data_IF_515371843739
#
_entry.id   IF_515371843739
#
_cell.length_a   1.000
_cell.length_b   1.000
_cell.length_c   1.000
_cell.angle_alpha   90.00
_cell.angle_beta   90.00
_cell.angle_gamma   90.00
#
_symmetry.space_group_name_H-M   'P 1'
#
loop_
_entity.id
_entity.type
_entity.pdbx_description
1 polymer ?
#
# COMPACT_ATOMS: atom_id res chain seq x y z
N UNK A 1 19.21 -7.17 23.00
CA UNK A 1 20.61 -6.74 22.96
C UNK A 1 21.08 -5.20 22.82
N UNK A 2 21.57 -4.62 23.88
CA UNK A 2 21.95 -3.17 23.18
C UNK A 2 23.15 -3.34 22.42
N UNK A 3 23.41 -3.28 21.46
CA UNK A 3 24.30 -3.41 20.06
C UNK A 3 24.25 -1.86 19.76
N UNK A 4 25.65 -1.92 19.35
CA UNK A 4 26.02 -0.86 18.63
C UNK A 4 25.88 -0.67 17.44
N UNK A 5 25.57 0.41 16.27
CA UNK A 5 25.39 0.21 14.99
C UNK A 5 25.90 1.49 14.43
N UNK A 6 26.88 1.09 13.60
CA UNK A 6 28.34 1.57 12.95
C UNK A 6 27.43 2.69 11.31
N UNK A 7 27.69 3.91 11.67
CA UNK A 7 27.23 4.77 10.65
C UNK A 7 28.50 5.60 10.18
N UNK A 8 28.79 5.51 8.50
CA UNK A 8 29.33 5.84 7.77
C UNK A 8 28.84 7.01 6.51
N UNK A 9 30.10 7.65 6.25
CA UNK A 9 29.65 8.41 5.17
C UNK A 9 29.44 7.52 3.86
N UNK A 10 28.47 7.94 3.76
CA UNK A 10 28.39 7.13 1.87
C UNK A 10 29.74 7.00 0.83
N UNK A 11 30.51 8.20 0.96
CA UNK A 11 31.24 8.46 0.19
C UNK A 11 32.87 7.51 0.48
N UNK A 12 32.56 7.55 2.18
CA UNK A 12 34.09 6.49 2.56
C UNK A 12 33.71 4.83 2.42
N UNK A 13 32.52 4.77 2.16
CA UNK A 13 31.93 3.05 2.12
C UNK A 13 31.31 2.91 -0.01
N UNK A 14 32.83 2.66 -0.59
CA UNK A 14 32.14 2.69 -2.20
C UNK A 14 31.79 1.35 -1.65
N UNK A 15 30.18 1.24 -2.61
CA UNK A 15 29.55 -0.35 -3.31
C UNK A 15 28.60 -0.71 -1.78
N UNK A 16 28.66 -0.15 -0.60
CA UNK A 16 27.83 -0.76 0.23
C UNK A 16 26.49 0.21 0.19
N UNK A 17 25.99 0.97 -1.09
CA UNK A 17 24.76 1.39 -1.70
C UNK A 17 24.77 0.63 -2.44
N UNK A 18 25.31 0.13 -3.06
CA UNK A 18 24.99 -0.96 -4.46
C UNK A 18 24.47 -2.01 -4.12
N UNK A 19 24.52 -2.92 -2.67
CA UNK A 19 24.29 -3.86 -2.32
C UNK A 19 23.16 -4.09 -1.16
N UNK A 20 23.01 -2.65 -0.74
CA UNK A 20 22.04 -2.39 0.13
C UNK A 20 20.17 -3.26 -0.03
N UNK A 21 20.37 -3.74 1.08
CA UNK A 21 19.05 -5.05 1.34
C UNK A 21 19.16 -6.20 0.81
N UNK A 22 20.80 -6.40 0.10
CA UNK A 22 20.94 -7.95 -0.54
C UNK A 22 21.71 -8.46 0.92
N UNK A 23 21.95 -9.69 0.82
CA UNK A 23 22.87 -10.59 1.88
C UNK A 23 24.19 -10.16 1.76
N UNK A 24 24.91 -9.71 0.69
CA UNK A 24 26.52 -9.33 0.42
C UNK A 24 26.42 -7.90 1.43
N UNK A 25 25.09 -7.04 1.70
CA UNK A 25 25.50 -5.93 2.49
C UNK A 25 26.28 -5.83 3.93
N UNK A 26 25.60 -7.28 4.59
CA UNK A 26 26.49 -7.24 5.94
C UNK A 26 27.34 -7.84 5.85
N UNK A 27 28.14 -8.86 4.73
CA UNK A 27 29.47 -9.11 4.77
C UNK A 27 30.34 -7.48 4.58
N UNK A 28 30.01 -6.61 3.35
CA UNK A 28 30.83 -5.53 3.27
C UNK A 28 30.46 -4.65 4.12
N UNK A 29 29.63 -4.51 5.00
CA UNK A 29 28.91 -3.17 6.30
C UNK A 29 30.20 -3.96 6.83
N UNK A 30 30.33 -5.39 7.59
CA UNK A 30 31.18 -5.56 8.48
C UNK A 30 32.48 -5.50 8.07
N UNK A 31 33.10 -5.62 7.10
CA UNK A 31 34.20 -5.06 6.43
C UNK A 31 34.90 -3.95 6.42
N UNK A 32 33.83 -3.08 6.29
CA UNK A 32 34.08 -1.39 6.41
C UNK A 32 33.95 -0.86 7.55
N UNK A 33 33.50 -1.81 8.99
CA UNK A 33 33.34 -1.63 10.38
C UNK A 33 34.52 -2.04 11.13
N UNK A 34 35.14 -2.88 10.54
CA UNK A 34 36.47 -3.62 10.93
C UNK A 34 37.77 -2.83 10.53
N UNK A 35 37.35 -2.05 9.41
CA UNK A 35 38.89 -1.43 9.22
C UNK A 35 38.75 0.14 9.68
N UNK A 36 40.42 0.14 9.97
CA UNK A 36 40.39 1.53 11.22
C UNK A 36 40.69 2.81 10.18
N UNK A 37 41.12 2.96 9.07
CA UNK A 37 41.07 3.88 8.26
C UNK A 37 39.74 4.49 7.44
N UNK A 38 38.69 3.91 7.66
CA UNK A 38 37.16 4.45 7.04
C UNK A 38 36.61 5.29 8.53
N UNK A 39 36.42 6.50 8.50
CA UNK A 39 35.33 7.20 9.01
C UNK A 39 34.50 7.01 9.46
N UNK A 40 34.04 6.46 10.94
CA UNK A 40 32.62 6.30 11.27
C UNK A 40 32.32 6.46 12.52
N UNK A 41 31.27 6.55 13.03
CA UNK A 41 31.19 7.42 14.04
C UNK A 41 29.88 5.97 14.41
N UNK A 42 29.81 5.18 15.88
CA UNK A 42 28.99 4.35 16.49
C UNK A 42 27.76 5.04 17.23
N UNK A 43 26.78 4.60 17.21
CA UNK A 43 25.70 5.05 18.29
C UNK A 43 24.66 3.53 18.88
N UNK A 44 24.26 3.38 19.80
CA UNK A 44 23.63 2.78 19.99
C UNK A 44 22.33 2.35 19.55
N UNK A 45 22.03 0.76 19.52
CA UNK A 45 20.77 0.79 18.36
C UNK A 45 19.67 0.93 18.75
N UNK A 46 19.45 0.74 20.47
CA UNK A 46 18.38 1.30 20.91
C UNK A 46 18.16 2.60 21.06
N UNK A 47 19.26 3.77 20.80
CA UNK A 47 19.37 5.05 20.78
C UNK A 47 18.40 5.56 19.72
N UNK A 48 19.03 4.97 18.35
CA UNK A 48 18.50 5.04 17.03
C UNK A 48 17.09 4.81 16.66
N UNK A 49 16.69 3.55 17.32
CA UNK A 49 15.09 3.41 17.29
C UNK A 49 14.29 4.28 18.27
N UNK A 50 15.00 4.27 19.07
CA UNK A 50 14.14 5.60 20.14
C UNK A 50 14.06 7.04 19.41
N UNK A 51 15.03 7.24 18.24
CA UNK A 51 15.01 8.90 18.07
C UNK A 51 14.55 8.37 16.57
N UNK A 52 14.29 7.36 15.84
CA UNK A 52 13.59 7.62 14.57
C UNK A 52 11.89 7.70 15.39
N UNK A 53 11.67 6.94 16.74
CA UNK A 53 10.11 6.62 16.65
C UNK A 53 9.38 7.44 17.43
N UNK A 54 10.41 8.66 18.00
CA UNK A 54 10.34 9.75 18.71
C UNK A 54 9.99 11.03 17.51
N UNK A 55 10.69 11.24 16.63
CA UNK A 55 11.11 11.55 15.18
C UNK A 55 8.86 11.50 15.02
N UNK A 56 9.24 10.42 14.43
CA UNK A 56 8.18 9.64 13.65
C UNK A 56 6.59 9.92 14.42
N UNK A 57 6.89 9.93 16.22
CA UNK A 57 5.29 10.17 16.70
C UNK A 57 5.28 11.91 16.67
N UNK A 58 6.28 12.80 16.79
CA UNK A 58 6.16 14.31 16.81
C UNK A 58 5.72 14.97 15.91
N UNK A 59 5.99 14.46 14.62
CA UNK A 59 5.63 15.15 13.12
C UNK A 59 5.25 14.09 11.63
N UNK A 60 4.21 12.93 12.46
CA UNK A 60 4.12 11.71 11.36
C UNK A 60 4.20 11.02 10.41
N UNK A 61 5.81 11.56 10.15
CA UNK A 61 5.98 11.93 8.64
C UNK A 61 7.73 11.00 8.47
N UNK A 62 8.00 10.46 9.61
CA UNK A 62 9.37 9.53 9.10
C UNK A 62 8.57 8.35 8.25
N UNK A 63 8.48 8.22 7.49
CA UNK A 63 8.18 6.88 6.41
C UNK A 63 9.09 5.56 6.67
N UNK A 64 9.04 4.47 6.80
CA UNK A 64 10.04 3.20 6.90
C UNK A 64 9.54 2.23 5.82
N UNK A 65 10.68 2.31 4.93
CA UNK A 65 10.91 1.26 3.66
C UNK A 65 12.00 0.33 4.00
N UNK A 66 11.18 -1.04 4.27
CA UNK A 66 11.74 -2.49 4.35
C UNK A 66 12.31 -3.00 3.08
N UNK A 67 13.24 -2.46 2.64
CA UNK A 67 14.14 -2.58 1.35
C UNK A 67 14.71 -4.06 1.05
N UNK A 68 14.30 -5.03 1.83
CA UNK A 68 14.61 -6.17 1.55
C UNK A 68 13.42 -7.13 1.48
N UNK A 69 12.04 -6.78 1.88
CA UNK A 69 10.97 -6.90 1.59
C UNK A 69 10.29 -6.18 0.24
N UNK A 70 10.88 -5.16 -0.29
CA UNK A 70 10.70 -4.12 -1.49
C UNK A 70 11.06 -4.97 -2.33
N UNK A 71 12.16 -6.15 -2.24
CA UNK A 71 12.93 -6.75 -3.50
C UNK A 71 12.77 -8.28 -3.65
N UNK A 72 12.63 -8.64 -2.30
CA UNK A 72 12.35 -10.17 -2.03
C UNK A 72 10.72 -10.52 -3.12
N UNK A 73 9.94 -9.81 -2.27
CA UNK A 73 8.52 -9.71 -3.02
C UNK A 73 8.28 -8.57 -3.47
N UNK A 74 8.47 -9.04 -5.08
CA UNK A 74 8.70 -7.97 -6.13
C UNK A 74 8.48 -8.97 -7.42
N UNK A 75 7.37 -8.02 -8.13
CA UNK A 75 7.54 -8.45 -9.70
C UNK A 75 8.73 -8.42 -10.70
N UNK A 76 9.93 -7.44 -10.28
CA UNK A 76 10.77 -7.36 -10.85
C UNK A 76 12.41 -8.18 -10.52
N UNK A 77 13.23 -8.58 -11.30
CA UNK A 77 14.71 -8.93 -11.04
C UNK A 77 15.34 -7.90 -11.18
N UNK A 78 15.41 -6.44 -11.51
CA UNK A 78 16.01 -5.05 -11.16
C UNK A 78 15.30 -4.97 -9.50
N UNK A 79 16.50 -4.70 -9.14
CA UNK A 79 16.81 -3.77 -7.76
C UNK A 79 15.58 -2.52 -7.55
N UNK A 80 14.88 -2.59 -6.64
CA UNK A 80 14.05 -1.10 -6.13
C UNK A 80 14.86 -1.24 -5.35
N UNK A 81 15.17 0.44 -5.38
CA UNK A 81 16.61 1.30 -4.45
C UNK A 81 15.20 1.85 -3.49
N UNK A 82 13.99 2.98 -4.01
CA UNK A 82 13.62 4.08 -3.26
C UNK A 82 12.01 3.37 -4.41
N UNK A 83 10.90 4.49 -2.95
CA UNK A 83 9.42 4.84 -2.99
C UNK A 83 8.95 5.93 -3.69
N UNK A 84 8.05 6.02 -3.82
CA UNK A 84 7.38 7.70 -3.92
C UNK A 84 6.81 8.03 -2.59
N UNK A 85 6.74 9.18 -2.47
CA UNK A 85 6.06 10.50 -1.15
C UNK A 85 5.22 9.21 -0.81
N UNK A 86 4.40 8.75 -1.65
CA UNK A 86 3.39 7.88 -0.47
C UNK A 86 3.60 6.49 -0.30
N UNK A 87 4.81 5.95 -0.64
CA UNK A 87 5.40 4.59 -0.55
C UNK A 87 4.78 3.47 -0.86
N UNK A 88 3.61 3.48 -1.35
CA UNK A 88 2.94 2.67 -2.41
C UNK A 88 3.87 2.07 -3.66
N UNK A 89 4.52 2.72 -4.25
CA UNK A 89 5.01 2.78 -5.65
C UNK A 89 6.23 2.39 -5.27
N UNK A 90 6.99 0.92 -5.52
CA UNK A 90 8.34 0.00 -5.68
C UNK A 90 8.43 0.01 -6.89
N UNK A 91 8.89 0.51 -7.36
CA UNK A 91 9.57 0.87 -9.04
C UNK A 91 11.36 0.41 -8.86
N UNK A 92 11.98 -0.45 -9.74
CA UNK A 92 12.74 -0.16 -10.22
C UNK A 92 13.36 1.26 -11.08
N UNK A 93 14.25 2.41 -10.94
CA UNK A 93 15.06 3.35 -11.42
C UNK A 93 16.64 3.26 -11.62
N UNK A 94 16.47 3.91 -12.75
CA UNK A 94 18.14 4.11 -13.56
C UNK A 94 18.74 5.63 -13.31
N UNK A 95 19.84 6.19 -12.51
CA UNK A 95 20.39 7.17 -12.73
C UNK A 95 20.73 7.82 -14.10
N UNK A 96 20.45 9.14 -14.39
CA UNK A 96 20.65 9.69 -15.71
C UNK A 96 21.67 10.81 -15.48
N UNK A 97 22.21 10.93 -16.04
CA UNK A 97 23.42 12.00 -16.65
C UNK A 97 23.02 13.33 -16.65
N UNK A 98 22.37 13.27 -17.61
CA UNK A 98 21.83 14.43 -18.19
C UNK A 98 19.95 14.68 -18.57
N UNK A 99 19.30 15.18 -18.51
CA UNK A 99 17.94 15.23 -18.46
C UNK A 99 17.48 14.73 -20.05
N UNK A 100 17.96 14.57 -20.80
CA UNK A 100 18.07 13.86 -22.03
C UNK A 100 18.23 12.54 -22.29
N UNK A 101 19.09 12.06 -21.29
CA UNK A 101 19.57 10.98 -21.28
C UNK A 101 18.80 9.49 -21.46
N UNK A 102 18.81 8.56 -22.20
CA UNK A 102 17.99 7.35 -23.18
C UNK A 102 18.61 6.32 -22.43
N UNK A 103 19.47 6.38 -21.12
CA UNK A 103 19.82 4.50 -20.42
C UNK A 103 19.20 5.10 -19.28
N UNK A 104 18.47 5.91 -18.72
CA UNK A 104 18.32 6.66 -17.54
C UNK A 104 16.74 5.75 -17.80
N UNK A 105 16.20 5.41 -16.41
CA UNK A 105 15.06 5.18 -16.22
C UNK A 105 14.33 5.88 -15.23
N UNK A 106 13.00 7.10 -14.90
CA UNK A 106 12.58 7.67 -14.34
C UNK A 106 11.25 6.61 -13.98
N UNK A 107 10.82 5.78 -13.09
CA UNK A 107 9.78 5.38 -12.95
C UNK A 107 8.77 6.19 -12.22
N UNK A 108 7.55 6.00 -13.60
CA UNK A 108 6.19 5.97 -13.06
C UNK A 108 4.96 5.23 -13.03
N UNK A 109 4.21 5.60 -11.97
CA UNK A 109 3.16 4.38 -11.94
C UNK A 109 1.96 5.09 -12.40
N UNK A 110 0.71 4.36 -12.97
CA UNK A 110 -0.29 4.65 -13.18
C UNK A 110 -1.41 4.37 -12.55
N UNK A 111 -2.27 5.13 -11.96
CA UNK A 111 -3.15 4.55 -10.76
C UNK A 111 -3.90 4.62 -10.73
N UNK A 112 -4.99 3.38 -10.38
CA UNK A 112 -6.58 3.41 -10.61
C UNK A 112 -7.06 2.72 -9.08
N UNK A 113 -7.90 2.64 -8.74
CA UNK A 113 -8.39 1.95 -7.29
C UNK A 113 -10.43 1.80 -7.41
N UNK A 114 -10.57 0.27 -6.59
CA UNK A 114 -11.42 -0.41 -7.33
C UNK A 114 -12.40 -0.45 -5.97
N UNK A 115 -13.62 0.13 -5.74
CA UNK A 115 -14.20 0.21 -5.20
C UNK A 115 -14.99 -1.08 -4.58
N UNK A 116 -14.43 -1.74 -3.65
CA UNK A 116 -14.87 -2.95 -2.99
C UNK A 116 -15.61 -3.23 -2.14
N UNK A 117 -16.35 -1.67 -1.44
CA UNK A 117 -17.84 -1.40 -0.84
C UNK A 117 -19.03 -1.59 -1.88
N UNK A 118 -18.78 -1.22 -3.15
CA UNK A 118 -19.95 -1.30 -3.77
C UNK A 118 -20.10 -2.67 -4.94
N UNK A 119 -19.34 -4.02 -4.85
CA UNK A 119 -18.77 -5.04 -5.62
C UNK A 119 -20.06 -5.51 -4.76
N UNK A 120 -20.88 -6.41 -5.84
CA UNK A 120 -21.94 -7.45 -5.52
C UNK A 120 -21.72 -8.50 -5.62
N UNK A 121 -20.62 -9.03 -6.79
CA UNK A 121 -20.27 -10.49 -6.37
C UNK A 121 -18.64 -10.02 -6.44
N UNK A 122 -18.27 -12.12 -7.02
CA UNK A 122 -17.02 -12.29 -7.31
C UNK A 122 -16.83 -11.76 -9.21
N UNK A 123 -17.65 -12.09 -9.95
CA UNK A 123 -18.00 -11.70 -10.95
C UNK A 123 -17.40 -10.13 -11.80
N UNK A 124 -18.29 -9.14 -11.16
CA UNK A 124 -18.12 -7.83 -11.02
C UNK A 124 -16.70 -7.70 -10.91
N UNK A 125 -16.16 -7.98 -9.92
CA UNK A 125 -14.54 -7.39 -9.29
C UNK A 125 -13.98 -8.22 -10.58
N UNK A 126 -13.80 -9.34 -11.25
CA UNK A 126 -13.16 -10.02 -12.37
C UNK A 126 -13.67 -8.97 -13.48
N UNK A 127 -14.48 -8.21 -13.83
CA UNK A 127 -15.03 -7.58 -14.61
C UNK A 127 -13.92 -5.67 -14.47
N UNK A 128 -14.37 -5.12 -12.98
CA UNK A 128 -13.74 -4.36 -12.51
C UNK A 128 -12.15 -4.42 -12.67
N UNK A 129 -11.76 -5.59 -12.35
CA UNK A 129 -10.55 -5.08 -12.88
C UNK A 129 -9.76 -5.45 -14.06
N UNK A 130 -10.48 -5.92 -14.64
CA UNK A 130 -10.20 -5.82 -16.62
C UNK A 130 -10.40 -4.40 -17.15
N UNK A 131 -11.29 -4.04 -16.55
CA UNK A 131 -11.62 -2.80 -17.17
C UNK A 131 -10.31 -1.39 -16.73
N UNK A 132 -10.13 -1.69 -15.32
CA UNK A 132 -8.71 -1.02 -14.58
C UNK A 132 -7.55 -1.15 -15.47
N UNK A 133 -7.08 -2.41 -15.71
CA UNK A 133 -6.17 -2.66 -16.26
C UNK A 133 -6.01 -2.15 -17.75
N UNK A 134 -7.50 -1.91 -17.93
CA UNK A 134 -7.09 -2.03 -19.68
C UNK A 134 -7.27 -0.39 -20.24
N UNK A 135 -8.09 0.18 -19.25
CA UNK A 135 -8.31 1.82 -19.34
C UNK A 135 -7.02 2.24 -18.73
N UNK A 136 -6.20 2.43 -17.78
CA UNK A 136 -4.48 2.33 -17.55
C UNK A 136 -3.54 1.82 -18.72
N UNK A 137 -4.11 0.34 -19.38
CA UNK A 137 -3.17 0.57 -20.28
C UNK A 137 -3.12 1.66 -21.96
N UNK A 138 -4.45 2.03 -22.10
CA UNK A 138 -4.35 2.93 -22.87
C UNK A 138 -4.26 4.57 -22.53
N UNK A 139 -4.22 4.57 -21.12
CA UNK A 139 -3.32 5.94 -20.94
C UNK A 139 -2.21 5.82 -20.61
N UNK A 140 -1.58 4.78 -20.55
CA UNK A 140 0.14 4.69 -20.93
C UNK A 140 0.61 5.13 -21.78
N UNK A 141 -0.10 5.13 -23.42
CA UNK A 141 0.06 5.79 -24.96
C UNK A 141 -0.20 6.66 -25.20
N UNK A 142 -1.65 7.26 -24.50
CA UNK A 142 -2.23 8.67 -24.53
C UNK A 142 -1.49 9.56 -24.00
N UNK A 143 -0.66 9.55 -22.97
CA UNK A 143 -0.33 10.66 -22.35
C UNK A 143 0.96 11.31 -22.64
N UNK A 144 1.55 12.34 -22.48
CA UNK A 144 2.85 13.08 -23.07
C UNK A 144 3.79 12.80 -21.93
N UNK A 145 4.99 12.71 -22.45
CA UNK A 145 5.69 12.61 -21.23
C UNK A 145 6.84 13.82 -21.47
N UNK A 146 6.81 14.56 -20.42
CA UNK A 146 8.06 15.62 -20.28
C UNK A 146 9.34 15.38 -20.19
N UNK A 147 9.71 14.47 -20.01
CA UNK A 147 11.02 14.04 -20.02
C UNK A 147 11.18 12.69 -20.85
N UNK A 148 11.99 12.11 -21.54
CA UNK A 148 12.41 11.06 -22.19
C UNK A 148 12.57 9.60 -21.51
N UNK A 149 13.53 9.36 -20.75
CA UNK A 149 13.95 8.71 -19.07
C UNK A 149 12.35 8.04 -19.21
N UNK A 150 11.53 9.29 -18.39
CA UNK A 150 10.42 8.35 -17.78
C UNK A 150 9.74 7.83 -19.14
N UNK A 151 9.37 8.54 -20.49
CA UNK A 151 8.60 8.13 -21.81
C UNK A 151 9.25 6.56 -21.65
N UNK A 152 10.59 6.14 -21.53
CA UNK A 152 11.23 4.99 -21.98
C UNK A 152 10.69 4.28 -20.95
N UNK A 153 10.70 4.30 -19.68
CA UNK A 153 10.80 3.35 -18.62
C UNK A 153 9.16 3.01 -18.44
N UNK A 154 8.45 4.01 -18.57
CA UNK A 154 6.85 3.73 -18.71
C UNK A 154 6.32 2.67 -19.66
N UNK A 155 6.88 2.89 -20.66
CA UNK A 155 6.18 2.33 -21.98
C UNK A 155 7.20 1.26 -22.18
N UNK A 156 8.40 0.89 -21.69
CA UNK A 156 9.14 -0.34 -21.73
C UNK A 156 8.54 -1.40 -20.68
N UNK A 157 8.30 -1.09 -19.21
CA UNK A 157 7.92 -1.59 -18.27
C UNK A 157 6.25 -1.83 -18.47
N UNK A 158 5.33 -0.57 -18.88
CA UNK A 158 4.00 -0.35 -18.27
C UNK A 158 3.69 -0.93 -17.02
N UNK A 159 4.23 -0.38 -16.44
CA UNK A 159 3.61 -0.74 -14.47
C UNK A 159 2.49 0.16 -14.16
N UNK A 160 1.95 -0.43 -13.58
CA UNK A 160 0.11 0.13 -13.03
C UNK A 160 0.10 -0.18 -11.63
N UNK A 161 -0.23 0.40 -10.94
CA UNK A 161 -0.73 0.52 -9.22
C UNK A 161 -2.16 0.65 -9.17
N UNK A 162 -2.61 -0.51 -9.20
CA UNK A 162 -4.01 -0.38 -9.12
C UNK A 162 -4.61 -1.14 -7.49
N UNK A 163 -5.39 -0.21 -6.82
CA UNK A 163 -5.80 -0.69 -5.61
C UNK A 163 -7.19 -0.84 -5.07
N UNK A 164 -7.69 -0.78 -3.89
CA UNK A 164 -8.77 -0.78 -3.03
C UNK A 164 -9.31 1.05 -2.54
N UNK A 165 -10.72 1.05 -2.85
CA UNK A 165 -11.33 1.72 -1.93
C UNK A 165 -12.72 1.27 -1.20
N UNK A 166 -13.01 1.79 -0.15
CA UNK A 166 -14.20 1.40 -0.40
C UNK A 166 -13.94 -0.08 1.23
N UNK A 167 -12.80 0.23 1.23
CA UNK A 167 -12.46 -1.43 2.68
C UNK A 167 -13.61 -1.69 3.81
N UNK A 168 -13.67 -0.56 4.84
CA UNK A 168 -14.39 -0.35 5.63
C UNK A 168 -15.53 -0.67 5.64
N UNK A 169 -16.00 0.06 4.04
CA UNK A 169 -17.64 -0.52 4.08
C UNK A 169 -17.80 -1.91 3.21
N UNK A 170 -16.89 -2.33 2.55
CA UNK A 170 -17.16 -3.79 2.36
C UNK A 170 -16.60 -4.61 3.71
N UNK A 171 -15.96 -4.41 4.67
CA UNK A 171 -16.43 -5.32 5.76
C UNK A 171 -17.45 -4.77 6.90
N UNK A 172 -17.80 -3.75 6.94
CA UNK A 172 -18.88 -3.12 7.52
C UNK A 172 -20.66 -4.25 6.89
N UNK A 173 -20.38 -4.11 5.59
CA UNK A 173 -21.66 -5.12 4.86
C UNK A 173 -21.41 -6.63 5.28
N UNK A 174 -19.89 -7.41 5.50
CA UNK A 174 -20.22 -8.26 6.01
C UNK A 174 -20.61 -8.35 7.66
N UNK A 175 -20.24 -7.38 8.43
CA UNK A 175 -20.32 -7.09 10.06
C UNK A 175 -19.78 -8.00 10.49
N UNK A 176 -18.24 -7.49 9.63
CA UNK A 176 -16.72 -8.00 10.37
C UNK A 176 -15.78 -6.51 10.67
N UNK A 177 -15.45 -6.41 11.85
CA UNK A 177 -14.37 -5.60 12.47
C UNK A 177 -13.27 -5.61 12.51
N UNK A 178 -12.11 -5.31 12.14
CA UNK A 178 -10.95 -4.64 11.59
C UNK A 178 -9.82 -5.96 12.35
N UNK A 179 -9.98 -6.42 13.99
CA UNK A 179 -9.83 -6.59 14.90
C UNK A 179 -9.80 -8.00 14.54
N UNK A 180 -11.05 -8.63 13.66
CA UNK A 180 -11.38 -10.00 13.54
C UNK A 180 -11.10 -11.01 12.90
N UNK A 181 -10.97 -11.94 13.15
CA UNK A 181 -10.33 -13.42 12.27
C UNK A 181 -11.28 -13.19 10.51
N UNK A 182 -12.39 -12.94 10.55
CA UNK A 182 -13.46 -12.77 10.03
C UNK A 182 -13.22 -11.85 9.26
N UNK A 183 -12.37 -10.56 9.30
CA UNK A 183 -12.46 -9.59 8.82
C UNK A 183 -10.97 -10.08 7.70
N UNK A 184 -9.84 -10.91 9.27
CA UNK A 184 -8.43 -10.76 8.00
C UNK A 184 -8.88 -12.08 6.85
N UNK A 185 -9.94 -13.21 7.06
CA UNK A 185 -9.72 -14.27 6.04
C UNK A 185 -10.79 -13.63 5.24
N UNK A 186 -11.71 -12.33 5.37
CA UNK A 186 -12.33 -11.70 3.72
C UNK A 186 -11.73 -10.96 3.13
N UNK A 187 -10.52 -10.53 4.00
CA UNK A 187 -9.55 -9.48 2.96
C UNK A 187 -8.62 -10.65 2.02
N UNK A 188 -8.09 -11.92 3.14
CA UNK A 188 -7.49 -12.70 2.18
C UNK A 188 -8.03 -13.29 0.90
N UNK A 189 -9.64 -13.34 1.13
CA UNK A 189 -9.99 -13.81 -0.29
C UNK A 189 -10.31 -12.91 -1.33
N UNK A 190 -10.66 -11.66 -0.96
CA UNK A 190 -10.72 -10.29 -1.76
C UNK A 190 -9.46 -9.94 -2.54
N UNK A 191 -8.43 -9.85 -1.49
CA UNK A 191 -6.95 -10.05 -1.74
C UNK A 191 -6.36 -10.53 -3.23
N UNK A 192 -6.56 -11.85 -3.22
CA UNK A 192 -6.40 -13.26 -3.84
C UNK A 192 -7.13 -13.19 -5.32
N UNK A 193 -8.38 -12.66 -4.94
CA UNK A 193 -9.58 -12.56 -6.33
C UNK A 193 -8.55 -11.32 -6.76
N UNK A 194 -8.66 -10.21 -6.38
CA UNK A 194 -8.27 -8.85 -7.06
C UNK A 194 -6.82 -9.07 -7.75
N UNK A 195 -5.73 -9.38 -7.10
CA UNK A 195 -4.45 -10.37 -7.67
C UNK A 195 -4.52 -10.98 -8.84
N UNK A 196 -5.01 -12.46 -8.66
CA UNK A 196 -5.13 -12.98 -9.73
C UNK A 196 -6.21 -12.63 -11.09
N UNK A 197 -7.09 -11.55 -10.68
CA UNK A 197 -8.10 -11.08 -12.13
C UNK A 197 -7.32 -10.11 -12.56
N UNK A 198 -6.11 -9.12 -11.87
CA UNK A 198 -5.52 -8.00 -12.36
C UNK A 198 -4.55 -9.29 -13.73
N UNK A 199 -3.69 -9.86 -13.09
CA UNK A 199 -2.50 -10.74 -13.57
C UNK A 199 -3.36 -11.34 -14.74
N UNK A 200 -4.23 -11.98 -14.68
CA UNK A 200 -5.80 -12.54 -15.59
C UNK A 200 -5.58 -11.56 -16.48
N UNK A 201 -6.19 -10.40 -16.30
CA UNK A 201 -6.47 -9.43 -17.48
C UNK A 201 -4.85 -8.93 -17.99
N UNK A 202 -4.05 -8.79 -17.67
CA UNK A 202 -2.59 -8.50 -18.32
C UNK A 202 -2.48 -9.43 -18.97
N UNK A 203 -2.73 -10.64 -19.26
CA UNK A 203 -2.37 -11.93 -19.20
C UNK A 203 -3.29 -11.45 -20.91
N UNK A 204 -4.39 -11.51 -20.77
CA UNK A 204 -5.28 -11.48 -21.89
C UNK A 204 -4.87 -10.23 -22.80
N UNK A 205 -4.58 -9.34 -22.52
CA UNK A 205 -3.96 -8.17 -23.02
C UNK A 205 -2.80 -8.77 -24.00
N UNK A 206 -1.94 -9.20 -23.32
CA UNK A 206 -0.67 -10.05 -23.68
C UNK A 206 -0.59 -10.54 -25.08
N UNK A 207 -1.71 -10.92 -24.99
CA UNK A 207 -2.58 -12.51 -26.08
C UNK A 207 -2.79 -11.31 -27.29
N UNK A 208 -3.24 -10.28 -27.10
CA UNK A 208 -4.23 -8.88 -28.07
C UNK A 208 -2.86 -8.16 -28.54
N UNK A 209 -2.27 -7.94 -27.53
CA UNK A 209 -0.70 -6.92 -27.80
C UNK A 209 0.46 -6.92 -27.67
N UNK A 210 1.21 -8.08 -27.39
CA UNK A 210 2.49 -8.68 -26.53
C UNK A 210 2.90 -8.64 -25.41
N UNK A 211 3.63 -8.92 -25.02
CA UNK A 211 4.03 -9.09 -23.84
C UNK A 211 5.17 -7.77 -23.46
N UNK A 212 5.02 -6.72 -21.94
CA UNK A 212 5.86 -5.68 -22.11
C UNK A 212 7.31 -5.74 -22.61
N UNK A 213 8.04 -4.64 -23.02
CA UNK A 213 9.29 -5.00 -23.49
C UNK A 213 10.12 -5.31 -22.77
N UNK A 214 9.81 -5.28 -21.28
CA UNK A 214 10.94 -5.20 -20.53
C UNK A 214 10.30 -6.74 -19.23
N UNK A 215 9.18 -7.48 -20.35
CA UNK A 215 8.55 -8.51 -19.38
C UNK A 215 9.63 -9.40 -18.97
N UNK A 216 10.89 -9.73 -20.03
CA UNK A 216 12.13 -10.58 -19.48
C UNK A 216 12.71 -10.19 -17.88
N UNK A 217 12.69 -8.72 -17.40
CA UNK A 217 13.64 -8.08 -16.50
C UNK A 217 12.25 -8.54 -14.97
N UNK A 218 11.14 -9.15 -15.20
CA UNK A 218 10.34 -9.40 -14.14
C UNK A 218 10.36 -10.80 -13.43
N UNK A 219 10.07 -10.98 -12.11
CA UNK A 219 10.36 -12.27 -12.39
C UNK A 219 8.95 -13.39 -13.25
N UNK A 220 7.46 -12.64 -13.38
CA UNK A 220 6.64 -13.53 -13.99
C UNK A 220 7.25 -13.75 -15.27
N UNK A 221 8.30 -13.48 -15.82
CA UNK A 221 8.58 -14.28 -16.78
C UNK A 221 9.67 -15.48 -16.51
N UNK A 222 9.72 -15.90 -15.38
CA UNK A 222 10.16 -16.75 -14.64
C UNK A 222 8.79 -17.66 -14.00
N UNK A 223 7.63 -17.18 -14.57
CA UNK A 223 6.61 -17.49 -13.65
C UNK A 223 6.60 -17.53 -12.38
N UNK A 224 7.39 -16.69 -11.53
CA UNK A 224 7.25 -16.68 -10.23
C UNK A 224 6.35 -15.44 -9.95
N UNK A 225 5.15 -15.82 -9.01
CA UNK A 225 4.26 -15.16 -8.55
C UNK A 225 4.03 -14.63 -7.44
N UNK A 226 3.17 -13.92 -6.72
CA UNK A 226 2.93 -13.09 -5.70
C UNK A 226 3.10 -14.05 -4.59
N UNK A 227 2.03 -14.70 -4.84
CA UNK A 227 2.06 -16.15 -4.12
C UNK A 227 3.13 -16.89 -3.91
N UNK A 228 3.94 -17.11 -4.15
CA UNK A 228 5.52 -17.91 -4.51
C UNK A 228 6.44 -17.13 -3.16
N UNK A 229 6.28 -15.33 -3.28
CA UNK A 229 7.49 -15.09 -2.38
C UNK A 229 7.33 -14.27 -1.30
N UNK A 230 5.79 -14.05 -0.79
CA UNK A 230 5.16 -13.57 0.34
C UNK A 230 5.77 -14.17 1.29
N UNK A 231 5.63 -13.16 2.51
CA UNK A 231 6.28 -13.53 4.59
C UNK A 231 5.93 -14.46 4.21
N UNK A 232 6.36 -15.29 4.57
CA UNK A 232 5.42 -16.90 5.19
C UNK A 232 4.94 -16.81 6.29
N UNK A 233 5.01 -15.78 7.81
CA UNK A 233 4.67 -15.45 8.53
C UNK A 233 3.33 -15.09 8.70
N UNK A 234 2.86 -14.47 7.37
CA UNK A 234 1.59 -13.86 7.16
C UNK A 234 0.22 -15.12 7.66
N UNK A 235 0.38 -16.38 7.36
CA UNK A 235 0.08 -17.45 7.19
C UNK A 235 -0.99 -17.72 8.81
N UNK A 236 0.30 -16.99 9.51
CA UNK A 236 -0.24 -17.30 11.63
C UNK A 236 -1.49 -16.35 11.56
N UNK A 237 -1.85 -15.09 10.86
CA UNK A 237 -2.68 -14.09 10.06
C UNK A 237 -4.20 -14.81 9.75
N UNK A 238 -3.73 -15.10 8.97
CA UNK A 238 -5.09 -15.91 8.01
C UNK A 238 -4.12 -16.83 7.09
N UNK A 239 -4.62 -18.76 7.93
CA UNK A 239 -4.44 -19.79 6.98
C UNK A 239 -5.02 -20.11 5.76
N UNK A 240 -5.88 -19.08 5.31
CA UNK A 240 -7.18 -19.87 4.18
C UNK A 240 -6.31 -19.79 3.02
N UNK A 241 -6.75 -21.25 2.36
CA UNK A 241 -6.60 -21.70 1.04
C UNK A 241 -7.09 -20.90 0.06
N UNK A 242 -5.51 -20.96 -0.91
CA UNK A 242 -5.96 -20.14 -2.45
C UNK A 242 -7.25 -21.04 -2.98
N UNK A 243 -8.04 -20.03 -3.52
CA UNK A 243 -9.16 -20.34 -4.43
C UNK A 243 -9.43 -20.16 -5.74
N UNK A 244 -7.97 -19.90 -6.45
CA UNK A 244 -8.34 -19.35 -8.02
C UNK A 244 -7.25 -20.71 -8.41
N UNK A 245 -6.97 -20.87 -9.71
CA UNK A 245 -6.50 -21.68 -10.43
C UNK A 245 -5.02 -20.83 -10.90
N UNK A 246 -4.40 -20.75 -10.08
CA UNK A 246 -2.86 -20.10 -9.79
C UNK A 246 -1.91 -21.26 -10.58
N UNK A 247 -2.30 -22.22 -11.12
CA UNK A 247 -1.75 -22.96 -11.73
C UNK A 247 -1.71 -23.25 -13.48
N UNK A 248 -2.96 -23.19 -13.24
CA UNK A 248 -3.57 -22.06 -14.58
C UNK A 248 -2.70 -21.29 -15.53
N UNK A 249 -2.98 -20.01 -14.28
CA UNK A 249 -2.51 -19.01 -14.64
C UNK A 249 -1.28 -18.69 -15.00
N UNK A 250 -0.21 -19.32 -14.34
CA UNK A 250 1.23 -20.02 -14.67
C UNK A 250 1.38 -20.07 -15.40
N UNK A 251 0.84 -21.21 -15.91
CA UNK A 251 0.57 -21.87 -17.78
C UNK A 251 0.75 -21.12 -18.66
N UNK A 252 -0.28 -19.91 -18.82
CA UNK A 252 -0.91 -18.63 -19.55
C UNK A 252 0.12 -17.88 -19.88
N UNK A 253 0.72 -17.56 -18.75
CA UNK A 253 2.36 -16.37 -18.39
C UNK A 253 3.32 -16.95 -18.72
N UNK A 254 3.33 -18.34 -18.79
CA UNK A 254 4.43 -18.94 -19.33
C UNK A 254 4.65 -18.92 -21.27
N UNK A 255 3.21 -19.17 -21.81
CA UNK A 255 2.86 -18.72 -23.29
C UNK A 255 2.80 -17.38 -23.15
N UNK A 256 2.43 -16.94 -22.93
CA UNK A 256 2.09 -15.37 -23.39
C UNK A 256 2.50 -14.27 -22.69
N UNK A 257 3.30 -14.53 -21.74
CA UNK A 257 3.73 -13.32 -21.01
C UNK A 257 2.71 -12.28 -20.06
N UNK A 258 2.75 -11.67 -19.59
CA UNK A 258 2.19 -10.33 -19.02
C UNK A 258 2.60 -9.08 -20.20
N UNK A 259 1.56 -7.93 -19.95
CA UNK A 259 1.66 -6.38 -20.99
C UNK A 259 1.97 -5.62 -20.07
N UNK A 260 2.06 -5.78 -18.67
CA UNK A 260 2.41 -5.03 -17.32
C UNK A 260 3.63 -5.59 -16.46
N UNK A 261 4.70 -5.16 -16.69
CA UNK A 261 5.23 -5.64 -15.06
C UNK A 261 5.36 -5.78 -14.00
N UNK A 262 3.99 -5.32 -13.29
CA UNK A 262 3.77 -4.95 -12.59
C UNK A 262 2.08 -4.30 -12.17
N UNK A 263 1.10 -4.53 -11.15
CA UNK A 263 -0.49 -4.08 -11.73
C UNK A 263 -0.95 -3.80 -9.57
N UNK A 264 -0.45 -4.16 -8.93
CA UNK A 264 -1.15 -3.78 -7.74
C UNK A 264 -0.36 -2.88 -6.87
N UNK A 265 -0.89 -1.71 -6.48
CA UNK A 265 -0.18 -1.10 -5.45
C UNK A 265 -1.36 -0.27 -4.55
N UNK A 266 -1.51 0.18 -3.13
CA UNK A 266 -2.54 0.62 -2.15
C UNK A 266 -1.82 2.22 -2.09
N UNK A 267 -2.59 2.99 -2.96
CA UNK A 267 -2.95 4.27 -2.41
C UNK A 267 -3.52 4.91 -1.53
N UNK A 268 -2.91 6.43 -0.85
CA UNK A 268 -3.79 6.86 0.29
C UNK A 268 -5.22 6.99 -0.18
N UNK A 269 -5.56 7.29 -1.68
CA UNK A 269 -6.84 7.23 -2.16
C UNK A 269 -8.22 8.59 -1.83
N UNK A 270 -7.42 9.08 -0.85
CA UNK A 270 -8.63 10.10 -0.13
C UNK A 270 -9.54 11.44 -0.95
N UNK A 271 -8.94 11.74 -2.79
CA UNK A 271 -9.73 12.54 -3.35
C UNK A 271 -10.76 11.27 -4.36
N UNK A 272 -10.73 10.16 -4.32
CA UNK A 272 -11.13 9.52 -5.41
C UNK A 272 -11.80 8.53 -4.69
N UNK A 273 -11.70 8.28 -3.42
CA UNK A 273 -13.13 7.50 -2.26
C UNK A 273 -14.10 8.94 -1.86
N UNK A 274 -13.67 10.16 -1.97
CA UNK A 274 -14.19 10.94 -1.79
C UNK A 274 -15.54 11.52 -2.98
N UNK A 275 -15.00 11.57 -4.11
CA UNK A 275 -15.40 11.54 -5.42
C UNK A 275 -16.69 10.18 -5.47
N UNK A 276 -16.27 9.13 -5.41
CA UNK A 276 -16.88 7.60 -5.38
C UNK A 276 -17.58 7.39 -4.72
N UNK A 277 -18.14 8.18 -3.56
CA UNK A 277 -18.66 8.07 -2.10
C UNK A 277 -18.46 6.76 -1.56
N UNK A 278 -17.35 6.55 -1.13
CA UNK A 278 -16.68 5.74 -0.49
C UNK A 278 -15.68 5.82 0.81
N UNK A 279 -15.30 4.78 1.70
CA UNK A 279 -14.63 5.11 3.01
C UNK A 279 -13.15 4.98 2.41
N UNK A 280 -12.26 6.02 2.65
CA UNK A 280 -11.02 6.25 2.82
C UNK A 280 -10.18 5.03 2.23
N UNK A 281 -9.83 4.42 1.12
CA UNK A 281 -8.82 3.85 0.82
C UNK A 281 -8.97 2.46 1.50
N UNK A 282 -8.52 1.69 2.41
CA UNK A 282 -8.76 0.43 3.11
C UNK A 282 -8.22 0.99 4.44
N UNK A 283 -8.61 2.16 5.46
CA UNK A 283 -8.43 2.30 6.85
C UNK A 283 -9.80 2.81 7.15
N UNK A 284 -10.06 2.06 8.84
CA UNK A 284 -11.46 2.66 9.40
C UNK A 284 -11.16 4.02 9.18
N UNK A 285 -12.79 4.14 8.74
CA UNK A 285 -12.95 5.76 9.24
C UNK A 285 -12.88 6.61 10.36
N UNK A 286 -12.83 7.70 10.35
CA UNK A 286 -12.40 8.61 11.73
C UNK A 286 -13.26 8.50 12.56
N UNK A 287 -14.69 8.96 11.64
CA UNK A 287 -16.13 9.17 12.19
C UNK A 287 -16.87 8.88 11.14
N UNK A 288 -17.98 8.81 12.04
CA UNK A 288 -19.37 8.76 10.76
C UNK A 288 -19.48 9.82 9.56
N UNK A 289 -19.14 10.90 9.98
CA UNK A 289 -18.81 12.39 9.41
C UNK A 289 -17.82 12.47 9.00
N UNK A 290 -16.97 12.58 7.86
CA UNK A 290 -15.54 13.06 7.59
C UNK A 290 -16.50 14.12 6.94
N UNK A 291 -15.26 15.54 7.15
CA UNK A 291 -14.91 16.83 6.86
C UNK A 291 -13.67 17.68 6.01
N UNK A 292 -14.07 17.72 4.83
CA UNK A 292 -12.56 17.94 4.26
C UNK A 292 -12.68 19.52 3.72
N UNK A 293 -11.65 20.29 4.67
CA UNK A 293 -11.48 21.74 3.88
C UNK A 293 -10.95 21.52 2.28
N UNK A 294 -12.02 22.64 1.37
CA UNK A 294 -11.60 22.79 0.08
C UNK A 294 -11.79 24.28 -0.24
N UNK A 295 -10.93 24.65 -0.85
CA UNK A 295 -11.00 26.27 -1.68
C UNK A 295 -12.50 26.77 -1.69
N UNK A 296 -13.50 25.74 -1.86
CA UNK A 296 -14.98 26.01 -2.13
C UNK A 296 -16.08 25.99 -1.19
N UNK A 297 -14.80 25.75 0.17
CA UNK A 297 -15.55 25.67 1.11
C UNK A 297 -15.54 23.81 1.78
N UNK A 298 -16.43 23.40 2.93
CA UNK A 298 -15.99 21.87 3.45
C UNK A 298 -17.03 21.07 3.14
N UNK A 299 -15.90 20.13 2.33
CA UNK A 299 -16.76 18.99 1.74
C UNK A 299 -17.37 18.30 3.03
N UNK A 300 -19.22 17.78 3.32
CA UNK A 300 -19.23 16.37 4.28
C UNK A 300 -19.39 15.54 3.35
N UNK A 301 -18.50 14.03 3.82
CA UNK A 301 -19.46 12.76 3.24
C UNK A 301 -19.39 11.73 4.60
N UNK A 302 -20.47 11.82 4.52
CA UNK A 302 -21.57 10.24 5.46
C UNK A 302 -20.57 8.99 4.70
N UNK A 303 -20.32 7.78 6.10
CA UNK A 303 -19.91 6.92 5.77
C UNK A 303 -21.11 6.13 4.63
N UNK A 304 -21.04 5.34 3.86
CA UNK A 304 -21.63 4.48 2.71
C UNK A 304 -23.00 4.01 3.86
N UNK A 305 -24.23 3.87 3.49
CA UNK A 305 -25.16 2.88 3.99
C UNK A 305 -25.19 3.01 5.78
N UNK A 306 -24.59 3.91 6.26
CA UNK A 306 -24.94 4.91 7.37
C UNK A 306 -26.43 4.41 8.55
N UNK A 307 -27.37 4.62 7.00
CA UNK A 307 -28.63 4.41 8.14
C UNK A 307 -28.78 2.67 8.22
N UNK A 308 -28.33 1.79 7.73
CA UNK A 308 -27.90 0.42 7.84
C UNK A 308 -26.59 0.20 8.77
N UNK A 309 -25.67 0.35 8.40
CA UNK A 309 -24.66 -0.39 8.76
C UNK A 309 -23.96 0.68 9.47
N UNK A 310 -24.33 1.57 10.30
CA UNK A 310 -23.81 2.49 11.26
C UNK A 310 -22.90 1.61 12.47
N UNK A 311 -23.74 1.01 12.84
CA UNK A 311 -23.40 -0.25 13.69
C UNK A 311 -22.24 -1.51 13.83
N UNK A 312 -22.19 -1.54 12.79
CA UNK A 312 -20.94 -2.66 12.04
C UNK A 312 -19.48 -2.27 11.48
N UNK A 313 -19.86 -0.74 11.52
CA UNK A 313 -18.63 0.08 10.93
C UNK A 313 -17.24 0.66 12.16
N UNK A 314 -16.19 -0.32 12.30
CA UNK A 314 -15.22 -0.51 12.94
C UNK A 314 -14.69 1.42 12.69
N UNK A 315 -14.94 2.33 13.73
CA UNK A 315 -14.08 3.18 13.62
C UNK A 315 -12.58 3.66 14.01
N UNK A 316 -11.77 4.32 13.64
CA UNK A 316 -10.17 4.45 13.75
C UNK A 316 -9.78 4.40 15.45
N UNK A 317 -10.52 5.05 15.87
CA UNK A 317 -9.96 6.03 17.18
C UNK A 317 -11.03 5.15 18.64
N UNK A 318 -11.76 4.14 17.90
CA UNK A 318 -12.69 3.00 18.53
C UNK A 318 -11.73 1.63 18.58
N UNK A 319 -10.51 1.38 17.77
CA UNK A 319 -9.60 0.46 17.87
C UNK A 319 -9.04 0.62 19.02
N UNK A 320 -9.05 -0.72 19.77
CA UNK A 320 -7.87 -0.43 20.90
C UNK A 320 -5.90 -0.51 20.67
N UNK A 321 -5.89 -0.88 19.51
CA UNK A 321 -4.38 -0.63 19.35
C UNK A 321 -4.57 -1.32 17.44
N UNK A 322 -3.56 -0.86 16.62
CA UNK A 322 -2.68 -0.88 15.70
C UNK A 322 -3.15 -2.95 14.75
N UNK A 323 -2.70 -3.44 15.84
CA UNK A 323 -3.31 -4.79 15.40
C UNK A 323 -3.92 -5.19 14.21
N UNK A 324 -5.70 -4.65 14.49
CA UNK A 324 -6.51 -5.28 13.45
C UNK A 324 -6.01 -4.74 12.11
N UNK A 325 -5.35 -3.68 12.26
CA UNK A 325 -5.09 -2.55 10.51
C UNK A 325 -3.86 -3.20 10.10
N UNK A 326 -2.87 -3.26 10.94
CA UNK A 326 -1.41 -3.98 10.73
C UNK A 326 -1.63 -5.63 10.20
N UNK A 327 -2.78 -6.56 10.68
CA UNK A 327 -3.32 -7.50 9.69
C UNK A 327 -3.66 -7.47 8.76
N UNK A 328 -4.64 -6.80 8.41
CA UNK A 328 -5.23 -6.26 7.09
C UNK A 328 -4.44 -6.11 6.17
N UNK A 329 -3.22 -5.21 6.78
CA UNK A 329 -2.36 -4.88 5.00
C UNK A 329 -1.65 -5.91 5.00
N UNK A 330 -1.14 -6.71 6.29
CA UNK A 330 -0.66 -7.87 5.73
C UNK A 330 -0.52 -8.89 5.30
N UNK A 331 -1.58 -9.29 5.61
CA UNK A 331 -2.78 -10.36 4.46
C UNK A 331 -3.18 -9.36 3.07
N UNK A 332 -3.28 -8.75 3.23
CA UNK A 332 -3.27 -7.86 1.43
C UNK A 332 -1.68 -8.05 0.63
N UNK A 333 -0.51 -7.36 1.70
CA UNK A 333 0.17 -7.12 0.97
C UNK A 333 1.32 -8.74 0.91
N UNK A 334 0.93 -9.86 0.80
CA UNK A 334 0.38 -11.42 0.26
C UNK A 334 0.13 -11.50 -1.22
N UNK A 335 -0.06 -10.86 -1.48
CA UNK A 335 -0.97 -10.58 -2.85
C UNK A 335 -0.65 -9.73 -3.82
N UNK A 336 -0.22 -8.15 -2.83
CA UNK A 336 0.21 -6.90 -3.43
C UNK A 336 1.28 -7.00 -4.26
N UNK A 337 1.81 -6.96 -5.60
CA UNK A 337 3.07 -6.86 -6.29
C UNK A 337 3.87 -5.75 -5.61
N UNK A 338 3.75 -4.76 -5.75
CA UNK A 338 4.11 -3.41 -5.45
C UNK A 338 3.97 -2.93 -3.32
N UNK A 339 3.80 -1.92 -2.84
CA UNK A 339 3.93 -1.86 -1.66
C UNK A 339 2.20 -1.16 -1.49
N UNK A 340 2.24 -0.64 0.03
CA UNK A 340 0.93 -0.40 0.77
C UNK A 340 1.32 0.52 1.37
N UNK A 341 0.42 1.78 1.38
CA UNK A 341 0.70 2.83 2.13
C UNK A 341 0.23 2.67 3.35
N UNK A 342 0.47 1.91 4.20
CA UNK A 342 0.06 1.83 5.50
C UNK A 342 0.15 2.98 6.41
N UNK A 343 -0.80 3.33 7.35
CA UNK A 343 -1.03 3.75 8.45
C UNK A 343 -0.46 3.42 9.31
N UNK A 344 0.18 3.82 10.91
CA UNK A 344 -0.11 3.81 12.12
C UNK A 344 -1.18 4.67 12.97
N UNK A 345 -1.66 4.26 13.52
CA UNK A 345 -2.95 5.09 13.83
C UNK A 345 -2.99 4.84 15.75
N UNK A 346 -2.60 6.25 16.49
CA UNK A 346 -2.60 5.63 17.90
C UNK A 346 -3.65 7.01 18.65
N UNK A 347 -5.16 5.89 19.67
CA UNK A 347 -5.46 6.71 20.25
C UNK A 347 -4.91 6.92 22.21
N UNK A 348 -4.21 8.12 22.34
CA UNK A 348 -3.82 7.94 23.07
C UNK A 348 -4.55 7.25 24.40
N UNK A 349 -5.82 7.85 24.78
CA UNK A 349 -6.82 7.65 25.28
C UNK A 349 -6.97 5.71 26.04
N UNK A 350 -6.27 5.11 25.04
CA UNK A 350 -6.37 3.21 25.19
C UNK A 350 -5.00 3.36 26.73
N UNK A 351 -4.91 4.26 26.39
CA UNK A 351 -3.19 3.56 27.62
C UNK A 351 -3.13 4.78 29.17
N UNK A 352 -2.03 4.44 29.55
CA UNK A 352 -2.11 4.91 30.86
C UNK A 352 -1.43 6.44 30.67
N UNK A 353 -1.92 7.30 31.37
CA UNK A 353 -1.77 8.31 31.45
C UNK A 353 -1.92 9.12 30.11
N UNK A 354 -2.58 8.86 29.32
CA UNK A 354 -3.14 9.32 27.97
C UNK A 354 -1.74 9.48 27.11
N UNK A 355 -0.74 8.36 27.38
CA UNK A 355 0.86 8.56 26.72
C UNK A 355 0.60 6.93 25.83
N UNK A 356 0.98 7.21 24.16
CA UNK A 356 1.64 5.79 23.93
C UNK A 356 2.89 4.99 23.89
N UNK A 357 2.92 3.90 25.02
CA UNK A 357 4.37 3.89 25.08
C UNK A 357 5.27 3.57 24.09
N UNK A 358 6.81 4.00 24.01
CA UNK A 358 7.28 4.08 23.33
C UNK A 358 7.22 2.26 22.92
N UNK A 359 7.46 1.52 24.03
CA UNK A 359 7.66 -0.12 23.41
C UNK A 359 6.54 -0.61 22.48
N UNK A 360 5.21 -0.16 22.90
CA UNK A 360 3.93 -0.40 21.69
C UNK A 360 4.71 0.21 20.27
N UNK A 361 5.07 1.34 20.38
CA UNK A 361 5.06 1.46 18.92
C UNK A 361 6.70 0.85 18.23
N UNK A 362 7.19 0.42 18.90
CA UNK A 362 8.21 -0.67 18.40
C UNK A 362 8.37 -2.03 18.42
N UNK A 363 6.98 -2.43 19.01
CA UNK A 363 6.44 -4.07 18.77
C UNK A 363 5.54 -3.77 17.49
N UNK A 364 4.76 -2.37 17.20
CA UNK A 364 4.54 -2.31 15.94
C UNK A 364 5.21 -2.27 14.67
N UNK A 365 6.51 -1.72 15.04
CA UNK A 365 7.86 -1.99 13.97
C UNK A 365 8.11 -3.34 13.66
N UNK A 366 8.12 -3.82 15.01
CA UNK A 366 8.73 -5.32 14.55
C UNK A 366 6.94 -6.17 14.04
N UNK A 367 6.42 -6.21 14.68
CA UNK A 367 5.32 -6.71 14.00
C UNK A 367 5.10 -6.06 12.43
N UNK A 368 5.54 -5.45 11.96
CA UNK A 368 5.00 -4.95 10.63
C UNK A 368 5.93 -5.72 9.38
N UNK A 369 7.42 -5.54 9.98
CA UNK A 369 8.62 -6.31 9.46
C UNK A 369 8.42 -7.40 9.80
N UNK A 370 7.76 -8.38 10.44
CA UNK A 370 7.59 -9.93 10.46
C UNK A 370 6.54 -10.19 9.43
N UNK A 371 5.67 -9.46 9.36
CA UNK A 371 4.52 -9.88 8.26
C UNK A 371 4.64 -9.44 7.40
N UNK A 372 5.63 -8.66 6.68
CA UNK A 372 6.17 -8.53 5.33
C UNK A 372 5.68 -7.04 4.92
N UNK A 373 5.33 -6.23 5.73
CA UNK A 373 5.05 -4.90 4.98
C UNK A 373 6.47 -4.68 4.63
N UNK A 374 6.22 -4.06 3.05
CA UNK A 374 6.87 -3.33 2.48
C UNK A 374 7.22 -2.16 3.28
N UNK A 375 6.31 -0.85 3.06
CA UNK A 375 6.45 0.52 3.61
C UNK A 375 5.41 0.41 4.53
N UNK A 376 6.04 1.56 5.89
CA UNK A 376 4.89 2.55 6.39
C UNK A 376 5.05 3.98 6.40
N UNK A 377 3.77 4.66 5.89
CA UNK A 377 3.45 5.59 5.93
C UNK A 377 3.23 6.97 7.15
N UNK A 378 2.04 7.40 7.29
CA UNK A 378 2.03 8.17 8.00
C UNK A 378 2.21 7.55 9.62
N UNK A 379 1.94 8.31 10.74
CA UNK A 379 1.47 7.82 11.61
C UNK A 379 0.60 8.72 12.13
N UNK A 380 -0.50 8.65 12.91
CA UNK A 380 -1.47 9.70 12.96
C UNK A 380 -1.61 9.46 14.64
N UNK A 381 -1.98 10.51 15.61
CA UNK A 381 -2.42 10.68 16.85
C UNK A 381 -3.71 10.87 17.00
N UNK A 382 -4.39 10.46 17.91
CA UNK A 382 -5.67 10.84 18.07
C UNK A 382 -5.24 12.97 19.09
N UNK A 383 -6.21 13.77 18.42
CA UNK A 383 -5.81 14.86 19.40
C UNK A 383 -7.22 15.14 19.99
N UNK A 384 -7.23 14.79 21.43
CA UNK A 384 -8.66 15.02 22.52
C UNK A 384 -9.00 16.48 22.19
N UNK A 385 -8.20 17.46 21.48
CA UNK A 385 -8.68 18.31 21.67
C UNK A 385 -9.89 19.38 20.44
N UNK A 386 -9.81 18.33 19.67
CA UNK A 386 -10.16 18.15 18.55
C UNK A 386 -12.15 18.01 18.17
N UNK A 387 -12.21 17.13 19.45
CA UNK A 387 -13.56 16.39 19.78
C UNK A 387 -14.56 17.81 20.07
N UNK A 388 -14.06 18.71 20.40
CA UNK A 388 -14.88 20.22 20.82
C UNK A 388 -15.73 20.84 19.40
N UNK A 389 -15.74 20.27 17.95
CA UNK A 389 -16.11 20.47 17.06
C UNK A 389 -17.29 19.79 17.22
N UNK A 390 -18.53 20.60 17.97
CA UNK A 390 -19.76 19.91 17.93
C UNK A 390 -20.46 20.13 16.11
N UNK A 391 -20.25 18.43 15.56
CA UNK A 391 -20.98 17.62 14.67
C UNK A 391 -22.20 18.15 14.56
N UNK A 392 -22.92 19.41 14.32
CA UNK A 392 -24.34 19.04 14.83
C UNK A 392 -25.38 17.93 15.60
N UNK A 393 -26.49 18.48 15.78
CA UNK A 393 -27.07 17.56 16.42
C UNK A 393 -27.35 16.27 15.69
N UNK A 394 -28.24 15.26 15.99
CA UNK A 394 -28.14 13.93 15.02
C UNK A 394 -29.68 14.18 14.00
N UNK A 395 -29.86 15.53 14.11
CA UNK A 395 -30.83 15.97 13.12
C UNK A 395 -29.93 16.54 11.80
N UNK A 396 -28.57 17.09 12.05
CA UNK A 396 -27.80 17.69 10.81
C UNK A 396 -27.55 16.90 10.07
N UNK A 397 -27.33 15.10 10.54
CA UNK A 397 -26.63 14.03 10.08
C UNK A 397 -27.92 13.28 9.32
N UNK A 398 -29.24 13.55 10.03
CA UNK A 398 -30.21 12.83 9.17
C UNK A 398 -30.49 13.71 7.71
N UNK A 399 -30.50 15.25 7.92
CA UNK A 399 -30.86 16.07 7.04
C UNK A 399 -29.83 15.79 5.40
N UNK A 400 -28.78 15.42 6.15
CA UNK A 400 -27.23 15.07 5.21
C UNK A 400 -27.62 13.73 4.06
N UNK A 401 -27.80 12.49 4.74
CA UNK A 401 -28.39 11.81 4.53
C UNK A 401 -29.72 12.14 3.71
N UNK A 402 -30.60 12.69 3.97
CA UNK A 402 -31.70 12.51 3.00
C UNK A 402 -31.18 13.38 2.00
N UNK A 403 -30.04 13.97 1.80
CA UNK A 403 -30.25 15.30 0.69
C UNK A 403 -29.25 13.97 -0.42
N UNK A 404 -28.22 13.39 0.45
CA UNK A 404 -27.54 12.32 -0.55
C UNK A 404 -28.18 11.20 -1.21
N UNK A 405 -29.53 11.19 -0.52
CA UNK A 405 -30.91 10.03 -1.32
C UNK A 405 -31.57 10.73 -2.69
N UNK A 406 -31.71 12.13 -2.45
CA UNK A 406 -32.35 13.11 -3.62
C UNK A 406 -31.30 12.83 -4.41
N UNK A 407 -30.43 13.11 -4.36
CA UNK A 407 -29.36 13.26 -5.51
C UNK A 407 -28.96 12.06 -6.21
N UNK A 408 -28.84 11.19 -5.75
CA UNK A 408 -28.95 9.49 -6.28
C UNK A 408 -30.14 9.72 -7.17
N UNK A 409 -31.46 9.69 -6.60
CA UNK A 409 -32.44 9.52 -7.45
C UNK A 409 -32.66 10.47 -8.82
N UNK A 410 -31.97 11.29 -8.81
CA UNK A 410 -31.76 12.31 -9.80
C UNK A 410 -31.25 11.77 -11.11
N UNK A 411 -30.33 10.73 -11.47
CA UNK A 411 -29.64 10.29 -12.35
C UNK A 411 -30.26 9.22 -12.94
N UNK A 412 -31.55 8.29 -12.02
CA UNK A 412 -32.28 7.25 -12.39
C UNK A 412 -33.32 7.65 -13.57
N UNK A 413 -33.63 8.71 -13.83
CA UNK A 413 -34.76 9.23 -14.43
C UNK A 413 -33.82 10.10 -15.63
#
# INVERSE_FOLDING_TARGET
>A
KNEEITLFSPHAVPGLYDVFGTEKFDDLYLEYENNPDIPKKKIGAQELILALLKERAETGRIYIMNIDHCNSHSSFKDQVWMSNLCQEITLPTYPLQHIDDQFGEIALCILSAVNVGKIRNDQELEELCELSVRGLEELIDYQKYPVKAAEIATKARRSLGIGFIGLAHYLAKLGHDYDSQEAWDAVHGLSESFQFYLLSASNKIAIEKGHCEYFGRTKYADAILPIDTYKKDVDEISSQKLQHDWEGLRTAIRAHGLRHSTLSAQMPSESSSIVCNATNGIEPPRDYLSVKKSKKGPLKQVVPSYSTLKNNYTLLWDMPDNRGYINVVAVMQKFFDQAISGNWSYNPENYEDNEVPVSVMAQDLLTTYKYGWKTSYYQNTHDMKTDEINYGSGDELNNLIAVSYTHLRAHET
#
